data_IF_779225961414
#
_entry.id   IF_779225961414
#
_cell.length_a   1.000
_cell.length_b   1.000
_cell.length_c   1.000
_cell.angle_alpha   90.00
_cell.angle_beta   90.00
_cell.angle_gamma   90.00
#
_symmetry.space_group_name_H-M   'P 1'
#
loop_
_entity.id
_entity.type
_entity.pdbx_description
1 polymer ?
#
# COMPACT_ATOMS: atom_id res chain seq x y z
N UNK A 1 -34.27 43.64 64.43
CA UNK A 1 -34.97 42.11 64.05
C UNK A 1 -33.59 41.50 63.97
N UNK A 2 -33.42 39.79 64.91
CA UNK A 2 -32.85 39.21 64.54
C UNK A 2 -32.92 38.08 63.92
N UNK A 3 -32.41 37.55 62.76
CA UNK A 3 -32.53 36.66 62.07
C UNK A 3 -31.15 35.66 62.44
N UNK A 4 -32.01 34.09 62.69
CA UNK A 4 -31.11 33.29 63.48
C UNK A 4 -30.41 32.54 62.46
N UNK A 5 -29.45 31.92 62.61
CA UNK A 5 -28.54 31.31 61.71
C UNK A 5 -28.80 29.70 62.38
N UNK A 6 -29.79 28.97 61.62
CA UNK A 6 -29.97 27.61 61.68
C UNK A 6 -29.02 26.81 60.64
N UNK A 7 -28.15 25.67 61.08
CA UNK A 7 -27.50 24.96 59.97
C UNK A 7 -28.55 24.26 59.40
N UNK A 8 -28.48 24.33 58.10
CA UNK A 8 -29.28 23.81 57.12
C UNK A 8 -29.18 22.17 57.36
N UNK A 9 -30.47 21.25 57.52
CA UNK A 9 -29.81 19.59 58.16
C UNK A 9 -30.39 19.28 56.53
N UNK A 10 -29.92 18.79 55.08
CA UNK A 10 -30.19 17.87 54.17
C UNK A 10 -30.64 16.56 54.78
N UNK A 11 -31.86 16.11 54.94
CA UNK A 11 -32.47 15.41 55.19
C UNK A 11 -32.40 14.59 53.38
N UNK A 12 -31.40 13.62 53.83
CA UNK A 12 -31.00 12.63 52.69
C UNK A 12 -32.73 11.75 52.71
N UNK A 13 -33.46 12.04 51.18
CA UNK A 13 -34.71 11.20 51.66
C UNK A 13 -34.08 9.94 51.56
N UNK A 14 -35.06 8.76 52.12
CA UNK A 14 -34.54 7.18 51.53
C UNK A 14 -33.91 6.66 50.89
N UNK A 15 -33.04 6.03 51.19
CA UNK A 15 -32.08 5.30 49.89
C UNK A 15 -33.37 4.32 49.14
N UNK A 16 -34.20 5.09 48.18
CA UNK A 16 -34.28 4.26 47.22
C UNK A 16 -33.11 3.52 46.43
N UNK A 17 -33.11 2.32 47.16
CA UNK A 17 -32.78 1.05 46.04
C UNK A 17 -32.03 1.28 44.95
N UNK A 18 -30.77 1.62 45.37
CA UNK A 18 -29.64 1.77 44.00
C UNK A 18 -29.20 0.48 43.94
N UNK A 19 -29.16 -0.24 42.86
CA UNK A 19 -28.70 -1.33 42.31
C UNK A 19 -27.24 -1.98 42.52
N UNK A 20 -27.09 -2.70 43.56
CA UNK A 20 -25.51 -2.90 43.91
C UNK A 20 -24.89 -3.31 43.07
N UNK A 21 -23.56 -2.83 42.87
CA UNK A 21 -22.77 -2.91 41.81
C UNK A 21 -22.75 -4.21 41.23
N UNK A 22 -22.91 -5.39 42.48
CA UNK A 22 -22.31 -6.75 42.10
C UNK A 22 -23.76 -7.38 41.51
N UNK A 23 -25.07 -6.65 41.23
CA UNK A 23 -26.11 -7.21 40.57
C UNK A 23 -25.64 -6.01 39.08
N UNK A 24 -24.88 -5.56 38.40
CA UNK A 24 -24.83 -5.14 37.02
C UNK A 24 -24.92 -6.51 36.29
N UNK A 25 -25.48 -6.77 35.08
CA UNK A 25 -25.32 -7.37 34.49
C UNK A 25 -23.95 -7.74 34.04
N UNK A 26 -23.34 -8.71 33.23
CA UNK A 26 -21.72 -9.07 32.94
C UNK A 26 -21.61 -8.02 32.06
N UNK A 27 -21.14 -7.23 31.68
CA UNK A 27 -20.67 -6.42 30.50
C UNK A 27 -20.30 -7.42 29.59
N UNK A 28 -21.10 -7.71 28.43
CA UNK A 28 -21.01 -8.63 27.32
C UNK A 28 -20.04 -7.97 26.88
N UNK A 29 -18.74 -8.44 26.44
CA UNK A 29 -17.55 -7.45 25.63
C UNK A 29 -18.09 -7.77 24.17
N UNK A 30 -18.91 -7.24 23.68
CA UNK A 30 -19.52 -6.83 22.18
C UNK A 30 -18.42 -6.29 21.72
N UNK A 31 -16.92 -6.87 21.39
CA UNK A 31 -16.27 -6.61 20.51
C UNK A 31 -16.48 -7.58 19.37
N UNK A 32 -17.39 -8.41 19.04
CA UNK A 32 -17.88 -8.87 17.97
C UNK A 32 -18.80 -8.48 17.50
N UNK A 33 -19.54 -7.61 18.07
CA UNK A 33 -20.88 -7.04 17.38
C UNK A 33 -20.84 -5.31 16.93
N UNK A 34 -20.00 -4.66 16.64
CA UNK A 34 -19.86 -3.30 15.88
C UNK A 34 -19.69 -3.51 14.74
N UNK A 35 -19.52 -4.62 13.99
CA UNK A 35 -20.08 -4.27 12.11
C UNK A 35 -21.48 -5.02 11.92
N UNK A 36 -22.54 -4.57 12.35
CA UNK A 36 -23.90 -3.78 11.51
C UNK A 36 -23.81 -2.50 10.85
N UNK A 37 -22.88 -2.18 10.27
CA UNK A 37 -23.19 -1.03 9.40
C UNK A 37 -24.68 -1.68 8.73
N UNK A 38 -25.30 -0.57 8.44
CA UNK A 38 -26.45 -0.65 8.03
C UNK A 38 -27.05 -1.49 6.76
N UNK A 39 -27.48 -2.49 6.54
CA UNK A 39 -28.20 -3.24 5.37
C UNK A 39 -28.12 -2.36 4.56
N UNK A 40 -27.33 -2.35 3.67
CA UNK A 40 -27.54 -1.80 2.15
C UNK A 40 -28.04 -2.77 1.80
N UNK A 41 -29.51 -2.57 0.90
CA UNK A 41 -30.70 -3.80 0.00
C UNK A 41 -29.61 -4.62 -0.54
N UNK A 42 -29.49 -5.56 -0.72
CA UNK A 42 -28.60 -6.68 -1.39
C UNK A 42 -29.53 -6.64 -2.82
N UNK A 43 -28.80 -5.71 -3.47
CA UNK A 43 -28.80 -5.71 -5.10
C UNK A 43 -27.78 -6.70 -5.79
N UNK A 44 -27.33 -8.16 -5.08
CA UNK A 44 -26.49 -8.84 -5.52
C UNK A 44 -27.18 -9.48 -6.51
N UNK A 45 -28.39 -9.58 -6.94
CA UNK A 45 -29.03 -10.38 -8.15
C UNK A 45 -28.82 -9.74 -9.29
N UNK A 46 -29.00 -8.70 -9.28
CA UNK A 46 -28.90 -7.12 -10.50
C UNK A 46 -27.78 -7.30 -10.99
N UNK A 47 -26.83 -7.07 -9.58
CA UNK A 47 -24.84 -7.11 -10.09
C UNK A 47 -24.46 -8.00 -10.90
N UNK A 48 -25.28 -9.08 -10.50
CA UNK A 48 -24.47 -10.81 -11.00
C UNK A 48 -25.41 -10.34 -12.62
N UNK A 49 -26.80 -10.39 -13.19
CA UNK A 49 -26.98 -10.19 -13.90
C UNK A 49 -26.87 -8.87 -14.96
N UNK A 50 -26.56 -7.80 -14.34
CA UNK A 50 -25.60 -6.41 -15.08
C UNK A 50 -24.47 -6.67 -15.52
N UNK A 51 -23.37 -8.10 -14.73
CA UNK A 51 -22.48 -7.91 -15.18
C UNK A 51 -22.20 -9.42 -16.10
N UNK A 52 -23.38 -10.37 -15.93
CA UNK A 52 -23.32 -10.93 -17.07
C UNK A 52 -23.73 -10.20 -18.79
N UNK A 53 -24.92 -9.66 -18.77
CA UNK A 53 -25.38 -8.69 -19.66
C UNK A 53 -23.89 -8.02 -20.46
N UNK A 54 -23.51 -7.15 -19.12
CA UNK A 54 -22.09 -6.29 -19.83
C UNK A 54 -21.44 -7.57 -20.31
N UNK A 55 -20.54 -8.24 -19.71
CA UNK A 55 -19.75 -9.26 -20.40
C UNK A 55 -20.32 -9.73 -21.74
N UNK A 56 -21.62 -10.01 -21.66
CA UNK A 56 -22.33 -10.80 -23.08
C UNK A 56 -21.98 -9.44 -24.47
N UNK A 57 -22.38 -8.43 -24.18
CA UNK A 57 -22.29 -6.85 -24.93
C UNK A 57 -21.09 -6.60 -25.03
N UNK A 58 -19.66 -6.88 -24.43
CA UNK A 58 -18.60 -6.92 -24.65
C UNK A 58 -18.53 -7.62 -25.61
N UNK A 59 -18.74 -9.01 -25.51
CA UNK A 59 -18.28 -9.85 -26.06
C UNK A 59 -18.32 -10.11 -27.39
N UNK A 60 -19.95 -9.60 -27.87
CA UNK A 60 -20.54 -9.58 -28.82
C UNK A 60 -19.97 -8.72 -29.80
N UNK A 61 -19.34 -7.31 -28.71
CA UNK A 61 -19.04 -5.62 -29.97
C UNK A 61 -18.02 -6.53 -29.95
N UNK A 62 -16.83 -7.46 -29.28
CA UNK A 62 -15.68 -7.22 -29.55
C UNK A 62 -15.26 -8.28 -30.30
N UNK A 63 -16.44 -9.63 -31.13
CA UNK A 63 -16.50 -10.34 -32.35
C UNK A 63 -16.56 -9.42 -33.38
N UNK A 64 -17.94 -8.66 -32.96
CA UNK A 64 -18.13 -7.47 -33.97
C UNK A 64 -16.68 -7.12 -34.94
N UNK A 65 -16.09 -6.13 -34.20
CA UNK A 65 -15.05 -5.57 -33.82
C UNK A 65 -13.93 -6.73 -34.77
N UNK A 66 -13.79 -7.59 -34.66
CA UNK A 66 -12.45 -8.61 -34.81
C UNK A 66 -12.89 -9.15 -36.08
N UNK A 67 -14.06 -9.25 -36.26
CA UNK A 67 -14.72 -9.76 -37.89
C UNK A 67 -14.56 -8.67 -38.73
N UNK A 68 -14.93 -7.11 -38.42
CA UNK A 68 -14.71 -5.84 -39.44
C UNK A 68 -13.13 -5.42 -39.70
N UNK A 69 -12.56 -6.40 -38.30
CA UNK A 69 -11.04 -5.79 -38.62
C UNK A 69 -10.78 -6.54 -40.10
N UNK A 70 -10.63 -7.80 -39.48
CA UNK A 70 -10.22 -9.31 -40.46
C UNK A 70 -10.78 -8.72 -42.03
N UNK A 71 -11.84 -8.13 -41.43
CA UNK A 71 -12.51 -7.65 -43.49
C UNK A 71 -11.84 -6.98 -43.59
N UNK A 72 -11.42 -5.78 -43.24
CA UNK A 72 -10.93 -4.34 -43.33
C UNK A 72 -9.39 -4.66 -43.79
N UNK A 73 -8.85 -5.88 -43.20
CA UNK A 73 -7.59 -6.41 -43.60
C UNK A 73 -6.95 -7.19 -45.12
N UNK A 74 -8.37 -7.65 -45.05
CA UNK A 74 -8.63 -8.34 -46.61
C UNK A 74 -8.98 -7.27 -47.81
N UNK A 75 -9.74 -6.04 -47.73
CA UNK A 75 -9.88 -5.44 -48.48
C UNK A 75 -9.03 -4.63 -48.71
N UNK A 76 -7.95 -4.39 -47.76
CA UNK A 76 -6.73 -3.56 -48.18
C UNK A 76 -5.62 -4.32 -48.81
N UNK A 77 -5.75 -5.50 -48.89
CA UNK A 77 -5.04 -6.46 -49.56
C UNK A 77 -5.22 -6.69 -51.16
N UNK A 78 -6.54 -6.84 -51.04
CA UNK A 78 -6.77 -6.91 -52.57
C UNK A 78 -7.24 -5.87 -53.14
N UNK A 79 -7.50 -4.45 -52.57
CA UNK A 79 -7.78 -3.11 -53.58
C UNK A 79 -6.32 -2.76 -53.73
N UNK A 80 -5.13 -2.67 -52.80
CA UNK A 80 -3.68 -2.32 -52.97
C UNK A 80 -2.74 -3.06 -52.48
N UNK A 81 -1.69 -3.56 -53.00
CA UNK A 81 -1.17 -4.85 -52.18
C UNK A 81 0.29 -4.07 -51.48
N UNK A 82 0.40 -2.53 -51.47
CA UNK A 82 1.74 -2.13 -50.83
C UNK A 82 1.26 -1.93 -49.63
N UNK A 83 -0.07 -1.46 -49.58
CA UNK A 83 -0.85 -0.53 -48.58
C UNK A 83 -1.38 -1.67 -47.47
N UNK A 84 -1.48 -3.29 -48.04
CA UNK A 84 -1.89 -4.50 -47.38
C UNK A 84 -0.78 -4.74 -46.81
N UNK A 85 0.32 -5.09 -47.50
CA UNK A 85 1.94 -5.47 -46.76
C UNK A 85 2.49 -4.68 -45.53
N UNK A 86 2.07 -3.35 -45.79
CA UNK A 86 2.59 -1.94 -44.71
C UNK A 86 1.55 -2.50 -43.69
N UNK A 87 0.23 -2.59 -43.70
CA UNK A 87 -0.66 -2.86 -42.58
C UNK A 87 -0.37 -4.21 -41.98
N UNK A 88 -0.02 -5.03 -42.81
CA UNK A 88 -0.08 -6.60 -42.20
C UNK A 88 1.72 -7.06 -41.69
N UNK A 89 2.73 -5.74 -42.14
CA UNK A 89 3.34 -5.52 -41.13
C UNK A 89 3.58 -4.83 -39.81
N UNK A 90 2.84 -3.52 -39.83
CA UNK A 90 2.41 -2.93 -38.33
C UNK A 90 1.74 -4.11 -37.51
N UNK A 91 0.67 -4.68 -38.17
CA UNK A 91 -0.16 -6.07 -37.27
C UNK A 91 0.84 -6.56 -36.89
N UNK A 92 1.72 -7.39 -37.36
CA UNK A 92 2.93 -8.09 -36.72
C UNK A 92 3.79 -7.52 -35.76
N UNK A 93 3.59 -6.38 -35.92
CA UNK A 93 4.69 -5.68 -35.30
C UNK A 93 4.11 -5.67 -33.77
N UNK A 94 2.74 -5.21 -33.99
CA UNK A 94 1.83 -4.85 -33.45
C UNK A 94 1.34 -5.91 -32.22
N UNK A 95 1.40 -7.12 -33.05
CA UNK A 95 1.52 -8.20 -31.85
C UNK A 95 2.14 -8.93 -31.28
N UNK A 96 3.60 -8.68 -31.54
CA UNK A 96 4.91 -9.08 -30.84
C UNK A 96 5.56 -8.23 -29.60
N UNK A 97 4.88 -6.89 -30.27
CA UNK A 97 4.38 -5.91 -28.55
C UNK A 97 3.45 -6.07 -27.51
N UNK A 98 2.17 -6.80 -28.09
CA UNK A 98 1.71 -6.64 -27.01
C UNK A 98 1.42 -8.18 -25.97
N UNK A 99 2.37 -9.30 -27.02
CA UNK A 99 2.45 -10.82 -26.17
C UNK A 99 3.92 -10.48 -25.39
N UNK A 100 4.75 -9.74 -25.95
CA UNK A 100 5.77 -9.38 -24.86
C UNK A 100 5.27 -8.72 -23.63
N UNK A 101 4.21 -7.41 -23.99
CA UNK A 101 3.56 -7.13 -23.03
C UNK A 101 3.10 -7.99 -22.06
N UNK A 102 2.66 -8.74 -22.71
CA UNK A 102 1.59 -9.68 -21.99
C UNK A 102 2.24 -10.69 -20.89
N UNK A 103 3.09 -11.15 -21.79
CA UNK A 103 4.64 -12.17 -21.64
C UNK A 103 5.27 -11.32 -19.99
N UNK A 104 5.46 -10.04 -20.17
CA UNK A 104 6.46 -9.35 -19.34
C UNK A 104 6.16 -9.22 -18.04
N UNK A 105 3.91 -9.03 -18.01
CA UNK A 105 3.16 -8.95 -17.03
C UNK A 105 3.14 -9.70 -15.64
N UNK A 106 2.75 -11.46 -16.70
CA UNK A 106 2.86 -12.69 -16.52
C UNK A 106 4.03 -12.84 -15.44
N UNK A 107 5.05 -12.62 -16.17
CA UNK A 107 6.42 -12.54 -15.01
C UNK A 107 5.95 -11.90 -13.43
N UNK A 108 5.63 -10.58 -14.08
CA UNK A 108 5.57 -9.76 -12.56
C UNK A 108 4.50 -10.47 -11.64
N UNK A 109 3.58 -11.12 -12.03
CA UNK A 109 2.72 -11.59 -11.11
C UNK A 109 3.26 -12.54 -10.51
N UNK A 110 3.74 -13.73 -11.57
CA UNK A 110 4.14 -14.65 -10.78
C UNK A 110 5.55 -14.43 -9.64
N UNK A 111 5.89 -13.30 -9.53
CA UNK A 111 7.25 -12.89 -8.97
C UNK A 111 6.33 -12.59 -7.24
N UNK A 112 5.12 -11.66 -7.77
CA UNK A 112 4.68 -11.26 -6.66
C UNK A 112 4.03 -12.08 -5.66
N UNK A 113 3.55 -13.37 -6.67
CA UNK A 113 3.25 -14.40 -5.36
C UNK A 113 4.33 -15.54 -4.48
N UNK A 114 5.18 -15.16 -5.61
CA UNK A 114 6.73 -15.80 -4.91
C UNK A 114 6.93 -15.16 -3.60
N UNK A 115 6.80 -13.22 -3.47
CA UNK A 115 6.91 -13.20 -2.43
C UNK A 115 6.58 -13.30 -1.37
N UNK A 116 4.54 -13.13 -1.68
CA UNK A 116 3.58 -13.99 -0.59
C UNK A 116 4.03 -15.33 0.07
N UNK A 117 4.53 -16.08 -0.74
CA UNK A 117 5.01 -17.08 -0.29
C UNK A 117 5.97 -17.40 0.66
N UNK A 118 7.33 -16.24 0.54
CA UNK A 118 8.38 -16.03 1.06
C UNK A 118 7.99 -15.56 2.78
N UNK A 119 6.72 -14.72 2.74
CA UNK A 119 5.98 -14.06 4.28
C UNK A 119 5.52 -15.49 4.80
N UNK A 120 5.08 -16.34 4.10
CA UNK A 120 3.98 -17.26 4.90
C UNK A 120 5.03 -18.31 5.37
N UNK A 121 6.08 -18.87 4.20
CA UNK A 121 7.03 -19.41 4.76
C UNK A 121 8.23 -19.66 6.00
N UNK A 122 8.55 -18.53 5.85
CA UNK A 122 9.25 -17.29 7.14
C UNK A 122 8.73 -17.22 8.80
N UNK A 123 7.09 -17.02 8.68
CA UNK A 123 6.10 -17.10 9.60
C UNK A 123 6.24 -18.91 10.39
N UNK A 124 5.89 -19.76 9.19
CA UNK A 124 5.98 -20.72 10.00
C UNK A 124 7.69 -21.47 10.53
N UNK A 125 8.67 -21.04 9.54
CA UNK A 125 10.14 -21.41 9.76
C UNK A 125 10.21 -20.79 11.36
N UNK A 126 9.51 -19.69 11.82
CA UNK A 126 9.78 -18.84 13.20
C UNK A 126 8.96 -19.87 14.06
N UNK A 127 7.80 -20.49 13.76
CA UNK A 127 7.01 -21.08 14.89
C UNK A 127 7.62 -22.85 14.95
N UNK A 128 8.45 -23.29 13.77
CA UNK A 128 8.72 -24.41 13.47
C UNK A 128 10.22 -24.12 14.62
N UNK A 129 10.76 -22.82 14.74
CA UNK A 129 12.29 -23.25 14.96
C UNK A 129 13.21 -23.65 14.66
N UNK A 130 12.96 -23.66 13.01
CA UNK A 130 14.03 -24.80 12.05
C UNK A 130 15.12 -24.09 11.70
N UNK A 131 16.22 -24.07 12.34
CA UNK A 131 17.27 -23.45 11.20
C UNK A 131 17.48 -24.04 9.74
N UNK A 132 17.55 -25.14 10.05
CA UNK A 132 17.88 -26.05 8.40
C UNK A 132 16.96 -24.94 7.07
N UNK A 133 15.52 -25.26 7.54
CA UNK A 133 14.58 -24.25 6.89
C UNK A 133 14.93 -22.39 6.43
N UNK A 134 15.35 -22.51 8.19
CA UNK A 134 16.03 -20.52 8.19
C UNK A 134 17.07 -20.29 7.35
N UNK A 135 18.04 -21.00 7.46
CA UNK A 135 18.99 -21.59 6.47
C UNK A 135 19.05 -21.29 4.74
N UNK A 136 17.84 -22.20 4.15
CA UNK A 136 17.54 -22.26 3.29
C UNK A 136 16.49 -21.02 2.63
N UNK A 137 15.68 -20.65 3.32
CA UNK A 137 14.91 -19.83 3.01
C UNK A 137 15.55 -18.28 2.85
N UNK A 138 16.63 -18.12 3.68
CA UNK A 138 17.88 -16.45 4.01
C UNK A 138 18.78 -16.89 2.55
N UNK A 139 19.18 -17.78 2.12
CA UNK A 139 19.88 -18.25 0.47
C UNK A 139 19.24 -18.11 0.11
N UNK A 140 17.99 -18.04 -0.35
CA UNK A 140 17.21 -17.96 -1.67
C UNK A 140 16.25 -16.72 -1.25
N UNK A 141 16.59 -16.07 -0.43
CA UNK A 141 16.40 -14.39 -0.40
C UNK A 141 17.68 -13.40 -0.58
N UNK A 142 19.01 -14.12 -0.53
CA UNK A 142 20.20 -13.78 -0.69
C UNK A 142 20.49 -13.66 -2.31
N UNK A 143 19.92 -15.06 -2.87
CA UNK A 143 20.02 -15.44 -4.28
C UNK A 143 19.03 -14.43 -4.95
N UNK A 144 18.10 -13.60 -4.61
CA UNK A 144 17.06 -12.94 -5.10
C UNK A 144 17.95 -11.58 -5.38
N UNK A 145 18.51 -11.21 -4.64
CA UNK A 145 19.04 -9.88 -4.61
C UNK A 145 20.93 -9.90 -5.30
N UNK A 146 21.63 -11.15 -4.94
CA UNK A 146 22.89 -10.96 -5.98
C UNK A 146 23.00 -10.72 -7.17
N UNK A 147 22.06 -10.46 -8.25
CA UNK A 147 22.47 -9.64 -9.64
C UNK A 147 22.33 -8.01 -8.83
N UNK A 148 22.21 -7.50 -7.92
CA UNK A 148 22.70 -6.14 -7.53
C UNK A 148 23.54 -5.60 -7.22
N UNK A 149 24.68 -4.93 -8.23
CA UNK A 149 25.72 -4.11 -7.45
C UNK A 149 25.66 -3.51 -6.44
N UNK A 150 24.48 -2.90 -6.36
CA UNK A 150 24.89 -2.20 -5.22
C UNK A 150 24.29 -3.14 -3.95
N UNK A 151 23.83 -4.11 -3.89
CA UNK A 151 24.08 -5.08 -2.86
C UNK A 151 25.23 -6.16 -2.20
N UNK A 152 26.27 -5.68 -3.56
CA UNK A 152 27.72 -6.86 -3.34
C UNK A 152 28.00 -6.39 -2.09
N UNK A 153 28.35 -5.58 -1.19
CA UNK A 153 28.78 -5.79 -0.17
C UNK A 153 28.11 -5.78 1.33
N UNK A 154 26.56 -5.89 0.85
CA UNK A 154 25.44 -6.20 1.94
C UNK A 154 25.42 -7.84 1.90
N UNK A 155 25.08 -8.49 0.67
CA UNK A 155 25.46 -9.72 0.95
C UNK A 155 26.73 -10.66 1.06
N UNK A 156 27.61 -9.58 0.57
CA UNK A 156 29.01 -10.26 1.90
C UNK A 156 29.15 -10.17 3.05
N UNK A 157 28.41 -9.42 3.43
CA UNK A 157 28.66 -9.04 5.06
C UNK A 157 27.52 -9.83 5.39
N UNK A 158 26.59 -10.48 5.05
CA UNK A 158 25.44 -11.30 5.34
C UNK A 158 26.11 -13.03 5.21
N UNK A 159 26.96 -12.80 4.50
CA UNK A 159 27.55 -14.52 4.04
C UNK A 159 28.61 -14.77 4.64
N UNK A 160 29.14 -13.44 5.52
CA UNK A 160 30.26 -13.45 6.89
C UNK A 160 29.62 -14.26 7.90
N UNK A 161 29.03 -13.54 8.15
CA UNK A 161 27.65 -13.04 9.16
C UNK A 161 26.78 -14.42 9.96
N UNK A 162 26.08 -14.84 8.98
CA UNK A 162 25.23 -16.00 8.10
C UNK A 162 26.10 -17.24 8.92
N UNK A 163 27.23 -17.55 8.79
CA UNK A 163 27.74 -18.97 9.57
C UNK A 163 27.42 -18.61 11.01
N UNK A 164 28.00 -17.74 11.24
CA UNK A 164 28.33 -17.49 13.17
C UNK A 164 26.69 -17.97 13.86
N UNK A 165 25.29 -17.67 13.40
CA UNK A 165 23.70 -17.73 13.27
C UNK A 165 23.77 -19.98 13.74
N UNK A 166 23.41 -19.83 15.13
CA UNK A 166 23.13 -21.09 15.50
C UNK A 166 21.67 -21.69 15.48
N UNK A 167 20.59 -20.36 15.46
CA UNK A 167 19.21 -20.60 15.98
C UNK A 167 18.63 -19.89 14.11
N UNK A 168 17.42 -20.54 14.59
CA UNK A 168 16.28 -20.23 13.49
C UNK A 168 16.28 -18.70 13.26
N UNK A 169 15.56 -18.14 14.36
CA UNK A 169 15.35 -16.55 14.87
C UNK A 169 16.77 -15.84 14.30
N UNK A 170 18.38 -16.25 15.42
CA UNK A 170 19.11 -15.56 14.69
C UNK A 170 19.38 -15.44 13.41
N UNK A 171 19.49 -16.10 12.50
CA UNK A 171 19.43 -16.58 10.92
C UNK A 171 18.30 -15.54 10.37
N UNK A 172 17.03 -15.30 10.73
CA UNK A 172 16.34 -14.38 10.31
C UNK A 172 15.90 -12.95 10.60
N UNK A 173 16.37 -12.95 11.83
CA UNK A 173 16.70 -11.53 12.36
C UNK A 173 17.88 -10.70 11.33
N UNK A 174 19.38 -11.76 11.21
CA UNK A 174 20.01 -11.08 10.96
C UNK A 174 20.26 -10.46 9.14
N UNK A 175 19.48 -11.70 8.54
CA UNK A 175 18.60 -11.54 7.14
C UNK A 175 17.91 -10.25 6.98
N UNK A 176 16.93 -10.18 8.19
CA UNK A 176 16.63 -8.80 7.95
C UNK A 176 16.55 -7.54 8.26
N UNK A 177 18.06 -7.52 8.90
CA UNK A 177 18.45 -6.57 9.50
C UNK A 177 19.29 -6.38 8.55
N UNK A 178 19.98 -7.12 7.76
CA UNK A 178 21.44 -6.81 6.35
C UNK A 178 20.90 -6.41 5.11
N UNK A 179 19.93 -7.10 5.10
CA UNK A 179 19.36 -7.98 3.76
C UNK A 179 18.42 -6.49 3.27
N UNK A 180 17.58 -6.18 4.34
CA UNK A 180 16.52 -5.38 4.19
C UNK A 180 16.90 -3.75 4.33
N UNK A 181 17.48 -3.80 5.46
CA UNK A 181 18.11 -1.97 5.46
C UNK A 181 18.47 -1.01 4.22
N UNK A 182 18.71 -1.72 3.20
CA UNK A 182 19.26 -0.68 2.40
C UNK A 182 18.27 -0.73 1.26
N UNK A 183 17.14 -1.66 1.26
CA UNK A 183 16.04 -1.90 0.40
C UNK A 183 15.05 -0.94 0.90
N UNK A 184 14.98 -1.16 2.27
CA UNK A 184 14.15 -0.47 3.23
C UNK A 184 13.86 1.55 2.77
N UNK A 185 15.51 1.34 2.94
CA UNK A 185 15.83 2.87 2.87
C UNK A 185 15.42 3.47 1.34
N UNK A 186 15.57 2.47 0.42
CA UNK A 186 15.27 3.15 -1.19
C UNK A 186 13.94 3.28 -1.16
N UNK A 187 13.05 2.04 -0.47
CA UNK A 187 11.87 2.42 -0.52
C UNK A 187 11.58 3.61 -0.14
N UNK A 188 11.75 3.82 1.67
CA UNK A 188 11.44 5.31 1.63
C UNK A 188 11.77 6.76 1.45
N UNK A 189 13.22 7.05 0.53
CA UNK A 189 13.00 7.80 -0.32
C UNK A 189 12.02 8.03 -0.95
N UNK A 190 11.59 7.12 -1.97
CA UNK A 190 10.86 6.79 -2.97
C UNK A 190 9.07 7.10 -2.43
N UNK A 191 9.02 6.68 -0.95
CA UNK A 191 7.90 7.44 -0.55
C UNK A 191 7.70 8.99 -0.47
N UNK A 192 8.65 9.35 0.43
CA UNK A 192 9.11 10.83 0.59
C UNK A 192 9.04 11.86 -0.84
N UNK A 193 9.87 11.03 -1.61
CA UNK A 193 9.90 11.75 -3.14
C UNK A 193 8.04 12.15 -3.32
N UNK A 194 7.46 10.85 -3.21
CA UNK A 194 5.80 10.81 -3.74
C UNK A 194 5.44 12.21 -2.32
N UNK A 195 5.54 11.95 -1.23
CA UNK A 195 4.64 12.73 -0.02
C UNK A 195 5.01 14.31 -0.62
N UNK A 196 6.10 14.43 -1.24
CA UNK A 196 6.18 16.23 -1.76
C UNK A 196 5.84 16.31 -2.79
N UNK A 197 5.92 15.34 -3.89
CA UNK A 197 5.06 15.71 -5.07
C UNK A 197 3.63 15.97 -4.97
N UNK A 198 3.10 15.21 -4.32
CA UNK A 198 1.39 15.21 -4.05
C UNK A 198 1.29 16.50 -3.14
N UNK A 199 1.99 16.70 -2.03
CA UNK A 199 2.20 18.20 -0.64
C UNK A 199 2.34 19.10 -2.09
N UNK A 200 3.34 19.36 -2.52
CA UNK A 200 3.62 20.78 -3.68
C UNK A 200 2.54 20.93 -4.73
N UNK A 201 1.83 19.65 -5.48
CA UNK A 201 0.67 20.05 -6.37
C UNK A 201 -0.36 20.63 -5.32
N UNK A 202 -1.29 19.81 -4.50
CA UNK A 202 -2.16 20.28 -3.75
C UNK A 202 -1.65 21.60 -3.14
N UNK A 203 -0.78 22.06 -2.94
CA UNK A 203 -0.63 23.38 -2.19
C UNK A 203 -0.50 24.33 -3.53
N UNK A 204 0.00 24.34 -4.68
CA UNK A 204 -0.06 25.24 -5.69
C UNK A 204 -1.13 25.11 -6.70
N UNK A 205 -1.50 23.89 -6.75
CA UNK A 205 -2.49 24.03 -8.20
C UNK A 205 -4.22 24.08 -7.53
N UNK A 206 -5.14 24.94 -7.84
CA UNK A 206 -6.31 25.33 -7.27
C UNK A 206 -7.37 24.27 -8.23
N UNK A 207 -6.96 22.99 -8.88
CA UNK A 207 -8.06 22.48 -9.46
C UNK A 207 -8.21 21.18 -8.84
N UNK A 208 -9.46 20.72 -8.25
CA UNK A 208 -9.85 19.68 -7.56
C UNK A 208 -9.63 18.40 -8.43
N UNK A 209 -9.90 18.78 -9.73
CA UNK A 209 -9.69 17.20 -10.33
C UNK A 209 -8.03 17.13 -10.88
N UNK A 210 -7.41 17.71 -11.02
CA UNK A 210 -5.75 17.82 -11.27
C UNK A 210 -5.42 17.28 -9.73
N UNK A 211 -5.89 17.52 -8.43
CA UNK A 211 -5.10 17.42 -7.46
C UNK A 211 -5.22 16.02 -7.57
N UNK A 212 -6.78 15.51 -7.19
CA UNK A 212 -7.10 13.74 -7.30
C UNK A 212 -6.13 13.34 -8.30
N UNK A 213 -5.88 13.33 -9.55
CA UNK A 213 -5.72 12.73 -10.25
C UNK A 213 -4.03 12.96 -10.42
N UNK A 214 -3.45 13.89 -9.96
CA UNK A 214 -2.13 13.72 -9.50
C UNK A 214 -1.60 13.29 -8.48
N UNK A 215 -2.23 12.75 -7.60
CA UNK A 215 -2.14 12.48 -6.30
C UNK A 215 -2.31 10.65 -6.79
N UNK A 216 -3.47 10.16 -7.53
CA UNK A 216 -3.56 9.03 -8.51
C UNK A 216 -2.21 8.93 -9.29
N UNK A 217 -1.83 9.62 -9.72
CA UNK A 217 -0.62 9.08 -10.78
C UNK A 217 0.29 9.14 -9.61
N UNK A 218 0.76 9.65 -8.70
CA UNK A 218 2.17 9.97 -7.68
C UNK A 218 1.87 8.61 -7.21
N UNK A 219 0.64 8.28 -6.73
CA UNK A 219 0.83 7.29 -5.76
C UNK A 219 0.80 5.55 -6.18
N UNK A 220 0.32 5.49 -7.39
CA UNK A 220 0.09 4.17 -8.90
C UNK A 220 2.33 4.21 -9.15
N UNK A 221 2.54 5.17 -9.45
CA UNK A 221 3.93 5.54 -9.49
C UNK A 221 4.91 5.09 -8.25
N UNK A 222 4.55 5.42 -7.33
CA UNK A 222 5.20 5.03 -6.10
C UNK A 222 5.28 3.89 -5.59
N UNK A 223 3.87 3.34 -5.70
CA UNK A 223 3.45 1.75 -5.36
C UNK A 223 4.18 1.19 -6.40
N UNK A 224 4.52 1.12 -7.68
CA UNK A 224 5.23 0.75 -8.82
C UNK A 224 6.99 0.62 -8.73
N UNK A 225 7.04 1.78 -8.07
CA UNK A 225 8.72 2.02 -7.83
C UNK A 225 8.78 0.97 -6.63
N UNK A 226 8.12 0.78 -5.72
CA UNK A 226 8.69 0.35 -4.09
C UNK A 226 8.54 -1.30 -4.74
N UNK A 227 7.19 -1.29 -5.53
CA UNK A 227 7.74 -2.85 -5.86
C UNK A 227 8.64 -3.60 -6.65
N UNK A 228 9.42 -2.54 -7.65
CA UNK A 228 10.55 -2.37 -8.15
C UNK A 228 11.86 -2.80 -6.71
N UNK A 229 11.44 -2.13 -5.95
CA UNK A 229 12.97 -1.98 -5.12
C UNK A 229 12.99 -3.24 -4.51
N UNK A 230 11.99 -4.09 -3.63
CA UNK A 230 11.57 -5.05 -3.28
C UNK A 230 11.61 -6.52 -4.18
N UNK A 231 10.88 -6.24 -5.16
CA UNK A 231 10.70 -7.36 -6.32
C UNK A 231 10.86 -7.36 -7.63
N UNK A 232 11.63 -6.44 -7.83
CA UNK A 232 12.06 -6.40 -9.32
C UNK A 232 10.86 -5.72 -10.13
N UNK A 233 11.23 -5.78 -11.57
CA UNK A 233 10.38 -5.26 -12.57
C UNK A 233 8.58 -5.48 -12.71
N UNK A 234 8.21 -4.17 -12.39
CA UNK A 234 6.69 -4.16 -12.27
C UNK A 234 5.81 -3.45 -13.63
N UNK A 235 5.42 -4.18 -14.48
CA UNK A 235 4.02 -3.59 -15.00
C UNK A 235 3.04 -2.79 -14.95
N UNK A 236 2.72 -2.05 -15.66
CA UNK A 236 1.83 -0.91 -15.79
C UNK A 236 -0.28 -1.44 -14.90
N UNK A 237 0.01 -3.15 -16.02
CA UNK A 237 -1.38 -3.53 -14.50
C UNK A 237 -0.88 -4.31 -13.56
N UNK A 238 0.05 -4.33 -12.93
CA UNK A 238 0.55 -5.12 -12.01
C UNK A 238 0.49 -3.61 -11.07
N UNK A 239 0.83 -2.79 -11.29
CA UNK A 239 0.88 -1.73 -10.32
C UNK A 239 -0.36 -1.41 -9.90
N UNK A 240 -1.19 -1.38 -10.96
CA UNK A 240 -3.00 -1.10 -10.97
C UNK A 240 -3.43 -2.21 -9.87
N UNK A 241 -3.33 -3.44 -10.24
CA UNK A 241 -3.76 -4.80 -9.18
C UNK A 241 -3.37 -4.70 -7.81
N UNK A 242 -1.64 -4.09 -7.82
CA UNK A 242 -1.20 -3.59 -6.47
C UNK A 242 -2.03 -2.67 -5.66
N UNK A 243 -2.64 -1.45 -6.18
CA UNK A 243 -3.00 -0.60 -5.69
C UNK A 243 -4.48 -1.50 -5.02
N UNK A 244 -5.08 -1.96 -5.98
CA UNK A 244 -6.20 -2.62 -4.95
C UNK A 244 -5.66 -3.37 -3.98
N UNK A 245 -4.52 -4.08 -3.83
CA UNK A 245 -3.76 -5.36 -2.69
C UNK A 245 -3.63 -4.25 -1.43
N UNK A 246 -3.37 -3.08 -1.88
CA UNK A 246 -2.50 -1.75 -0.73
C UNK A 246 -4.08 -1.59 -0.60
N UNK A 247 -4.99 -0.77 -1.39
CA UNK A 247 -6.26 -0.02 -0.49
C UNK A 247 -7.07 -1.05 0.05
N UNK A 248 -6.94 -2.35 -0.22
CA UNK A 248 -7.95 -3.53 0.69
C UNK A 248 -7.07 -3.83 1.98
N UNK A 249 -5.43 -3.96 2.31
CA UNK A 249 -5.05 -3.84 3.38
C UNK A 249 -5.13 -2.73 3.82
N UNK A 250 -5.23 -1.47 3.74
CA UNK A 250 -5.23 -0.44 4.48
C UNK A 250 -7.05 -0.06 5.39
N UNK A 251 -8.09 -0.98 4.11
CA UNK A 251 -9.56 -1.31 4.93
C UNK A 251 -9.46 -2.21 5.78
N UNK A 252 -8.36 -3.65 5.64
CA UNK A 252 -8.49 -4.15 6.21
C UNK A 252 -7.89 -4.09 8.09
N UNK A 253 -6.50 -3.33 7.70
CA UNK A 253 -5.83 -2.94 8.94
C UNK A 253 -6.08 -1.63 9.94
N UNK A 254 -7.38 -1.22 9.35
CA UNK A 254 -8.47 -0.26 9.70
C UNK A 254 -7.54 1.12 10.17
N UNK A 255 -6.76 1.48 9.00
CA UNK A 255 -6.03 2.36 8.27
C UNK A 255 -6.56 4.02 8.82
N UNK A 256 -7.76 3.81 9.07
CA UNK A 256 -8.56 5.20 9.45
C UNK A 256 -8.04 5.41 11.22
N UNK A 257 -8.13 4.82 11.61
CA UNK A 257 -7.99 4.85 13.45
C UNK A 257 -7.03 5.20 13.60
N UNK A 258 -5.76 5.59 13.16
CA UNK A 258 -4.65 6.64 13.38
C UNK A 258 -4.68 7.68 13.01
N UNK A 259 -6.04 8.62 13.48
CA UNK A 259 -5.76 10.38 13.65
C UNK A 259 -4.56 10.16 14.55
N UNK A 260 -3.94 9.78 15.98
CA UNK A 260 -3.58 10.23 16.99
C UNK A 260 -2.11 10.47 16.63
N UNK A 261 -1.34 10.01 16.09
CA UNK A 261 0.10 9.60 15.70
C UNK A 261 0.68 10.96 15.06
N UNK A 262 -0.39 11.88 14.35
CA UNK A 262 0.27 12.74 13.64
C UNK A 262 -0.29 14.34 14.10
N UNK A 263 -1.64 14.13 14.84
CA UNK A 263 -1.97 15.02 15.56
C UNK A 263 -1.07 15.53 16.64
N UNK A 264 -0.59 14.66 17.11
CA UNK A 264 0.69 15.48 18.47
C UNK A 264 1.72 16.08 17.92
N UNK A 265 2.37 15.25 16.79
CA UNK A 265 3.43 15.57 15.92
C UNK A 265 3.70 16.97 15.12
N UNK A 266 1.96 17.14 14.71
CA UNK A 266 2.21 18.68 14.39
C UNK A 266 1.45 19.75 14.81
N UNK A 267 0.78 19.50 16.02
CA UNK A 267 0.24 20.63 17.01
C UNK A 267 1.17 21.32 17.80
N UNK A 268 2.70 20.75 18.05
CA UNK A 268 3.45 21.00 18.68
C UNK A 268 4.63 22.04 18.78
N UNK A 269 4.77 22.60 17.50
CA UNK A 269 5.49 23.66 17.17
C UNK A 269 4.43 24.81 16.49
N UNK A 270 4.80 25.73 17.21
CA UNK A 270 4.62 27.18 17.23
C UNK A 270 4.45 27.67 16.06
N UNK A 271 4.82 27.13 14.90
CA UNK A 271 5.17 27.76 13.30
C UNK A 271 4.28 27.59 12.68
N UNK A 272 3.05 26.91 13.13
CA UNK A 272 2.07 25.93 12.38
C UNK A 272 0.52 27.26 12.39
N UNK A 273 0.58 28.24 13.35
CA UNK A 273 -0.67 28.88 13.43
C UNK A 273 -0.61 29.70 12.29
N UNK A 274 -0.07 30.25 11.50
CA UNK A 274 0.06 31.08 10.30
C UNK A 274 0.12 30.59 8.96
N UNK A 275 -0.14 29.04 8.96
CA UNK A 275 0.06 28.42 7.23
C UNK A 275 -1.16 28.61 6.44
N UNK A 276 -0.97 29.01 5.33
CA UNK A 276 -2.27 29.03 4.24
C UNK A 276 -3.17 27.29 4.40
N UNK A 277 -4.57 27.59 4.05
CA UNK A 277 -5.52 26.57 4.12
C UNK A 277 -5.12 25.40 3.59
N UNK A 278 -4.64 26.04 1.85
CA UNK A 278 -3.86 25.44 0.90
C UNK A 278 -3.02 24.45 1.39
N UNK A 279 -1.52 24.93 2.30
CA UNK A 279 -0.84 24.21 2.68
C UNK A 279 -0.87 23.05 3.25
N UNK A 280 -2.04 23.08 4.36
CA UNK A 280 -2.52 22.33 5.15
C UNK A 280 -3.16 21.39 4.46
N UNK A 281 -3.88 21.88 3.20
CA UNK A 281 -4.82 20.02 2.36
C UNK A 281 -3.85 19.48 1.70
N UNK A 282 -2.40 20.17 1.34
CA UNK A 282 -1.10 19.37 0.89
C UNK A 282 -0.47 18.63 2.07
N UNK A 283 -0.50 18.57 3.04
CA UNK A 283 0.03 18.32 4.49
C UNK A 283 -0.91 16.89 4.17
N UNK A 284 -2.14 17.40 4.42
CA UNK A 284 -3.12 15.97 4.55
C UNK A 284 -2.79 15.21 3.54
N UNK A 285 -2.75 15.72 2.32
CA UNK A 285 -2.85 14.82 1.47
C UNK A 285 -1.33 14.26 1.21
N UNK A 286 -0.32 14.86 1.44
CA UNK A 286 1.17 14.02 1.99
C UNK A 286 1.18 13.18 2.60
N UNK A 287 0.68 13.38 3.80
CA UNK A 287 0.17 12.34 5.36
C UNK A 287 -0.47 10.98 4.71
N UNK A 288 -1.68 11.15 3.30
CA UNK A 288 -2.48 10.05 3.16
C UNK A 288 -1.42 9.14 1.89
N UNK A 289 -0.35 9.24 1.14
CA UNK A 289 0.16 9.22 0.06
C UNK A 289 1.49 8.71 1.48
N UNK A 290 2.01 9.02 2.41
CA UNK A 290 2.84 8.48 3.25
C UNK A 290 2.29 7.10 3.85
N UNK A 291 1.08 7.02 4.11
CA UNK A 291 0.11 5.95 4.84
C UNK A 291 0.50 4.97 3.46
N UNK A 292 -0.14 5.60 1.94
CA UNK A 292 -0.45 4.48 0.57
C UNK A 292 0.95 3.82 0.74
N UNK A 293 2.07 4.60 0.69
CA UNK A 293 3.02 4.19 0.64
C UNK A 293 3.93 2.88 1.78
N UNK A 294 3.82 3.52 3.05
CA UNK A 294 4.01 2.60 3.93
C UNK A 294 3.30 0.99 3.95
N UNK A 295 1.66 1.12 3.44
CA UNK A 295 1.65 -0.18 3.25
C UNK A 295 1.69 -0.71 1.58
N UNK A 296 1.98 0.26 0.86
CA UNK A 296 2.72 -0.71 -0.26
C UNK A 296 3.84 -1.66 0.16
N UNK A 297 4.90 -1.11 1.18
CA UNK A 297 5.70 -1.63 2.13
C UNK A 297 5.62 -3.11 2.44
N UNK A 298 4.43 -3.21 3.39
CA UNK A 298 4.07 -4.20 3.96
C UNK A 298 4.01 -5.12 3.22
N UNK A 299 3.06 -4.82 1.76
CA UNK A 299 2.63 -5.90 1.38
C UNK A 299 3.89 -6.09 0.23
N UNK A 300 4.80 -5.40 -0.30
CA UNK A 300 5.92 -5.91 -1.21
C UNK A 300 7.48 -6.15 -0.11
N UNK A 301 7.40 -6.02 0.42
CA UNK A 301 8.82 -6.06 0.94
C UNK A 301 8.65 -7.96 1.63
N UNK A 302 9.46 -8.68 0.90
CA UNK A 302 9.32 -10.02 1.34
C UNK A 302 9.60 -11.25 2.57
N UNK A 303 9.72 -10.23 3.52
CA UNK A 303 10.60 -10.14 5.37
C UNK A 303 9.47 -9.41 6.16
N UNK A 304 8.69 -10.29 7.15
CA UNK A 304 7.72 -9.18 7.54
C UNK A 304 8.65 -8.46 8.78
N UNK A 305 7.97 -7.06 8.94
CA UNK A 305 8.64 -6.61 9.90
C UNK A 305 8.71 -6.95 11.30
N UNK A 306 9.87 -7.70 11.54
CA UNK A 306 9.58 -8.14 13.40
C UNK A 306 11.14 -7.73 14.05
N UNK A 307 12.37 -7.63 13.88
CA UNK A 307 13.88 -7.41 14.30
C UNK A 307 13.63 -5.64 13.60
N UNK A 308 13.15 -5.49 12.59
CA UNK A 308 13.58 -4.12 12.37
C UNK A 308 12.06 -2.96 12.79
N UNK A 309 12.27 -2.04 12.60
CA UNK A 309 10.80 -1.18 13.43
C UNK A 309 10.20 -0.91 11.46
N UNK A 310 9.25 -0.91 11.79
CA UNK A 310 8.26 -0.24 10.78
C UNK A 310 8.36 1.32 10.94
N UNK A 311 8.97 1.52 9.85
CA UNK A 311 8.71 3.09 9.22
C UNK A 311 7.65 4.13 10.10
N UNK A 312 7.52 5.01 10.95
CA UNK A 312 6.60 5.64 10.99
C UNK A 312 5.81 6.87 10.12
N UNK A 313 5.08 6.80 10.14
CA UNK A 313 4.30 7.64 8.78
C UNK A 313 4.71 8.89 9.13
N UNK A 314 4.63 9.55 10.19
CA UNK A 314 5.09 11.40 10.84
C UNK A 314 6.59 11.34 10.63
N UNK A 315 7.50 10.49 10.83
CA UNK A 315 8.72 10.08 10.27
C UNK A 315 8.71 10.50 8.36
N UNK A 316 8.06 9.63 7.59
CA UNK A 316 8.20 9.61 6.41
C UNK A 316 7.75 11.16 6.34
N UNK A 317 6.78 11.99 6.37
CA UNK A 317 6.14 12.95 6.43
C UNK A 317 7.25 14.02 6.97
N UNK A 318 8.02 13.77 8.33
CA UNK A 318 8.90 15.07 8.21
C UNK A 318 9.78 14.96 7.17
N UNK A 319 10.56 13.86 7.08
CA UNK A 319 11.54 13.42 6.23
C UNK A 319 11.08 13.83 4.56
N UNK A 320 10.41 13.93 4.34
CA UNK A 320 9.38 14.32 2.46
C UNK A 320 9.98 16.28 3.18
N UNK A 321 9.43 16.46 4.24
CA UNK A 321 9.28 17.52 4.62
C UNK A 321 10.19 18.82 4.75
N UNK A 322 11.39 17.86 5.36
CA UNK A 322 12.80 18.82 5.61
C UNK A 322 13.72 18.51 4.30
N UNK A 323 13.35 17.91 3.84
CA UNK A 323 14.34 17.61 2.47
C UNK A 323 13.29 18.67 0.75
N UNK A 324 12.39 19.69 1.61
CA UNK A 324 11.84 20.70 0.61
C UNK A 324 12.30 21.73 0.83
N UNK A 325 12.99 22.36 2.13
CA UNK A 325 13.35 23.46 2.40
C UNK A 325 14.75 23.22 2.20
N UNK A 326 15.54 22.27 2.30
CA UNK A 326 16.71 22.44 2.16
C UNK A 326 17.08 22.69 0.87
N UNK A 327 16.05 21.82 -0.15
CA UNK A 327 16.80 22.71 -1.81
C UNK A 327 16.04 24.19 -2.16
N UNK A 328 15.45 24.81 -0.99
CA UNK A 328 15.20 26.14 -1.21
C UNK A 328 16.18 27.19 -1.44
N UNK A 329 16.93 26.81 -0.64
CA UNK A 329 18.05 27.21 -0.07
C UNK A 329 19.75 27.07 -0.40
N UNK A 330 19.68 26.46 -1.70
CA UNK A 330 20.51 26.90 -2.19
C UNK A 330 20.33 26.95 -4.03
#
# INVERSE_FOLDING_TARGET
MTAQNEPVVISLADETDMPHPADAPPVIDTEDEIIQGGEWPKARIARGYAKRLGGLFFALCSFYAVIGFWNFAQNLLEQNLLLGISFSLILLIFGITITGFIAAELIALYRLRKIENFKISIREIRREDNLAKARAITKQLRDLYKSRDEMRWTISRFDEQAKDQLDAEGQLALAETILMAPLDKLAQKEIERSVRQVSTITALVPLALVDVAAALICNLRMIRRIAQVYGGRSGLLSSWRLFGKVTGHLIATGAMAIGDDWLGSVLGGSLFSKLSRRFGEGIINGALTARVGRAAMDICRPMPFHNTPKPRVSELLRDALTGLFDRTMN
#
